data_IF_696703529546
#
_entry.id   IF_696703529546
#
_cell.length_a   1.000
_cell.length_b   1.000
_cell.length_c   1.000
_cell.angle_alpha   90.00
_cell.angle_beta   90.00
_cell.angle_gamma   90.00
#
_symmetry.space_group_name_H-M   'P 1'
#
loop_
_entity.id
_entity.type
_entity.pdbx_description
1 polymer ?
#
# COMPACT_ATOMS: atom_id res chain seq x y z
N UNK A 1 -32.92 73.84 25.71
CA UNK A 1 -32.90 73.73 24.20
C UNK A 1 -33.12 72.58 23.70
N UNK A 2 -34.40 72.30 22.19
CA UNK A 2 -34.34 71.46 21.52
C UNK A 2 -33.40 70.94 20.62
N UNK A 3 -32.76 70.21 19.67
CA UNK A 3 -33.00 68.63 19.32
C UNK A 3 -32.50 68.47 18.39
N UNK A 4 -32.44 67.33 17.68
CA UNK A 4 -31.37 66.57 16.84
C UNK A 4 -30.51 66.72 16.14
N UNK A 5 -29.88 65.99 15.97
CA UNK A 5 -29.86 64.84 14.86
C UNK A 5 -29.27 65.16 13.56
N UNK A 6 -28.34 65.48 13.24
CA UNK A 6 -28.08 64.85 11.49
C UNK A 6 -26.66 63.99 11.03
N UNK A 7 -26.94 62.57 10.71
CA UNK A 7 -26.08 61.35 10.46
C UNK A 7 -26.27 61.85 9.15
N UNK A 8 -24.71 62.10 8.47
CA UNK A 8 -24.50 61.77 7.03
C UNK A 8 -23.73 60.40 6.90
N UNK A 9 -23.82 59.10 6.53
CA UNK A 9 -23.38 58.19 5.98
C UNK A 9 -22.91 58.36 4.64
N UNK A 10 -21.13 58.40 4.43
CA UNK A 10 -21.14 58.11 3.43
C UNK A 10 -19.90 57.42 2.95
N UNK A 11 -19.77 55.72 2.80
CA UNK A 11 -19.35 54.89 1.89
C UNK A 11 -17.58 55.36 1.15
N UNK A 12 -16.55 54.32 2.03
CA UNK A 12 -15.62 53.82 0.92
C UNK A 12 -15.02 52.73 1.70
N UNK A 13 -15.96 51.47 1.22
CA UNK A 13 -14.81 50.25 1.79
C UNK A 13 -14.10 49.80 0.94
N UNK A 14 -12.99 49.95 0.20
CA UNK A 14 -12.11 49.11 -0.64
C UNK A 14 -11.69 47.40 0.03
N UNK A 15 -11.99 46.71 -1.13
CA UNK A 15 -11.81 45.39 -0.84
C UNK A 15 -10.75 45.22 -1.02
N UNK A 16 -9.77 44.94 -0.25
CA UNK A 16 -8.33 44.09 -1.27
C UNK A 16 -8.63 43.02 -0.34
N UNK A 17 -8.91 42.45 -1.47
CA UNK A 17 -8.46 40.16 -1.88
C UNK A 17 -7.40 39.40 -0.46
N UNK A 18 -7.92 38.73 -0.15
CA UNK A 18 -7.33 37.30 0.95
C UNK A 18 -7.14 36.85 0.14
N UNK A 19 -5.75 36.87 -0.15
CA UNK A 19 -4.27 35.99 -1.00
C UNK A 19 -4.78 34.50 0.41
N UNK A 20 -5.00 33.70 -0.46
CA UNK A 20 -4.87 32.19 -0.44
C UNK A 20 -3.39 31.74 0.59
N UNK A 21 -3.68 31.33 1.86
CA UNK A 21 -2.46 31.10 2.77
C UNK A 21 -1.93 29.48 1.91
N UNK A 22 -1.09 29.57 1.64
CA UNK A 22 -0.02 27.75 1.22
C UNK A 22 -0.44 27.09 1.95
N UNK A 23 -1.11 26.79 2.45
CA UNK A 23 -1.14 25.12 3.12
C UNK A 23 -0.09 24.41 3.16
N UNK A 24 1.31 24.79 3.27
CA UNK A 24 2.54 23.70 3.99
C UNK A 24 2.28 21.89 4.37
N UNK A 25 1.59 21.55 3.18
CA UNK A 25 2.09 19.85 3.51
C UNK A 25 3.26 19.75 4.16
N UNK A 26 4.37 19.74 4.84
CA UNK A 26 5.64 18.85 4.61
C UNK A 26 5.41 17.47 4.60
N UNK A 27 5.81 16.61 3.95
CA UNK A 27 5.34 15.09 3.81
C UNK A 27 7.01 14.70 4.39
N UNK A 28 6.78 13.72 4.92
CA UNK A 28 7.87 13.23 5.68
C UNK A 28 8.62 12.75 4.65
N UNK A 29 10.12 13.31 4.53
CA UNK A 29 11.00 13.14 3.86
C UNK A 29 11.96 12.38 4.15
N UNK A 30 11.58 10.52 3.94
CA UNK A 30 12.58 9.78 3.77
C UNK A 30 12.74 9.75 2.00
N UNK A 31 14.34 10.62 1.60
CA UNK A 31 14.75 10.82 0.58
C UNK A 31 15.85 9.25 0.08
N UNK A 32 15.27 8.54 -0.16
CA UNK A 32 16.34 7.24 -1.00
C UNK A 32 16.32 7.58 -2.63
N UNK A 33 17.48 8.02 -2.45
CA UNK A 33 17.96 8.97 -3.63
C UNK A 33 19.37 7.06 -4.58
N UNK A 34 18.66 7.12 -6.12
CA UNK A 34 19.18 5.74 -6.57
C UNK A 34 20.21 6.67 -7.66
N UNK A 35 21.36 6.28 -8.35
CA UNK A 35 21.97 6.49 -9.61
C UNK A 35 21.54 5.67 -10.36
N UNK A 36 21.84 7.23 -11.67
CA UNK A 36 21.34 5.68 -12.23
C UNK A 36 21.73 4.70 -13.51
N UNK A 37 21.57 3.54 -13.19
CA UNK A 37 21.83 2.09 -13.78
C UNK A 37 21.95 2.20 -15.04
N UNK A 38 22.99 2.67 -15.85
CA UNK A 38 23.81 1.92 -17.44
C UNK A 38 23.83 0.39 -17.34
N UNK A 39 22.65 -0.03 -18.17
CA UNK A 39 23.35 -1.08 -18.52
C UNK A 39 24.00 -1.85 -19.72
N UNK A 40 25.22 -2.38 -19.74
CA UNK A 40 26.27 -2.44 -20.20
C UNK A 40 26.80 -4.28 -19.70
N UNK A 41 26.95 -4.76 -21.00
CA UNK A 41 27.41 -6.40 -20.94
C UNK A 41 28.21 -6.28 -20.10
N UNK A 42 28.67 -7.49 -18.96
CA UNK A 42 29.49 -7.68 -18.41
C UNK A 42 31.02 -8.29 -19.27
N UNK A 43 32.09 -8.20 -19.07
CA UNK A 43 32.79 -9.44 -18.83
C UNK A 43 33.36 -9.47 -17.13
N UNK A 44 34.10 -10.41 -16.76
CA UNK A 44 34.24 -10.55 -15.28
C UNK A 44 35.33 -10.67 -14.92
N UNK A 45 35.44 -11.42 -13.27
CA UNK A 45 36.87 -11.22 -12.42
C UNK A 45 37.26 -9.51 -11.99
N UNK A 46 37.60 -9.00 -10.97
CA UNK A 46 38.14 -9.85 -9.71
C UNK A 46 38.01 -9.04 -8.26
N UNK A 47 37.47 -9.33 -7.48
CA UNK A 47 37.91 -8.60 -6.16
C UNK A 47 37.17 -7.14 -5.90
N UNK A 48 35.59 -7.28 -5.50
CA UNK A 48 34.97 -6.14 -4.68
C UNK A 48 34.14 -6.68 -3.54
N UNK A 49 34.25 -6.15 -2.18
CA UNK A 49 33.43 -6.19 -1.30
C UNK A 49 32.23 -6.02 -1.73
N UNK A 50 31.07 -6.63 -1.56
CA UNK A 50 29.83 -6.72 -1.68
C UNK A 50 28.84 -5.64 -1.58
N UNK A 51 28.89 -4.96 -2.68
CA UNK A 51 27.78 -3.59 -2.88
C UNK A 51 26.48 -3.81 -2.34
N UNK A 52 26.48 -4.94 -1.57
CA UNK A 52 25.53 -5.30 -0.50
C UNK A 52 25.37 -3.97 0.40
N UNK A 53 26.52 -4.26 0.94
CA UNK A 53 26.62 -3.01 2.18
C UNK A 53 26.72 -1.59 2.18
N UNK A 54 26.88 -1.01 0.79
CA UNK A 54 26.58 0.12 0.81
C UNK A 54 25.10 0.96 0.74
N UNK A 55 24.02 -0.29 0.46
CA UNK A 55 22.65 0.55 0.13
C UNK A 55 21.95 -0.10 0.90
N UNK A 56 22.37 -0.31 2.12
CA UNK A 56 21.41 -0.17 2.99
C UNK A 56 20.43 1.00 3.73
N UNK A 57 19.31 1.41 3.44
CA UNK A 57 18.95 2.92 4.59
C UNK A 57 18.84 2.10 5.81
N UNK A 58 19.50 3.36 6.46
CA UNK A 58 18.74 3.12 7.66
C UNK A 58 17.49 3.60 7.72
N UNK A 59 16.56 2.78 7.68
CA UNK A 59 15.47 2.84 8.23
C UNK A 59 15.41 3.48 9.59
N UNK A 60 14.78 4.56 9.92
CA UNK A 60 14.13 4.88 11.01
C UNK A 60 13.23 4.04 11.67
N UNK A 61 13.25 2.85 12.40
CA UNK A 61 12.35 2.21 13.33
C UNK A 61 10.98 2.92 13.77
N UNK A 62 10.09 3.13 12.80
CA UNK A 62 9.19 3.49 13.68
C UNK A 62 8.89 2.50 14.26
N UNK A 63 8.89 2.77 15.85
CA UNK A 63 8.72 1.32 16.72
C UNK A 63 7.04 1.50 17.10
N UNK A 64 6.23 0.74 15.98
CA UNK A 64 5.08 0.57 16.34
C UNK A 64 4.50 -0.09 17.60
N UNK A 65 3.83 1.25 18.41
CA UNK A 65 3.60 1.11 19.66
C UNK A 65 2.00 0.42 20.06
N UNK A 66 2.30 -1.14 20.03
CA UNK A 66 0.94 -1.49 19.96
C UNK A 66 0.51 -1.57 21.64
N UNK A 67 -0.36 -0.88 21.78
CA UNK A 67 -0.88 -1.05 22.73
C UNK A 67 -1.97 -2.33 23.27
N UNK A 68 -0.91 -3.45 24.36
CA UNK A 68 -1.87 -4.32 24.96
C UNK A 68 -2.92 -4.00 25.79
N UNK A 69 -4.02 -4.19 25.29
CA UNK A 69 -5.45 -3.94 26.28
C UNK A 69 -5.30 -5.24 26.05
N UNK A 70 -5.70 -6.16 27.85
CA UNK A 70 -5.92 -7.19 27.49
C UNK A 70 -7.91 -7.26 27.62
N UNK A 71 -7.72 -8.50 27.01
CA UNK A 71 -9.65 -9.10 26.61
C UNK A 71 -9.94 -8.47 25.76
N UNK A 72 -9.51 -8.77 24.49
CA UNK A 72 -10.43 -8.86 23.36
C UNK A 72 -8.97 -8.76 21.85
N UNK A 73 -8.71 -10.16 21.56
CA UNK A 73 -7.86 -10.30 20.84
C UNK A 73 -7.42 -9.28 19.28
N UNK A 74 -7.78 -8.28 19.55
CA UNK A 74 -8.05 -7.48 18.51
C UNK A 74 -7.17 -6.57 18.31
N UNK A 75 -6.68 -5.86 17.20
CA UNK A 75 -5.85 -4.49 17.74
C UNK A 75 -5.88 -3.73 16.40
N UNK A 76 -6.38 -2.26 17.10
CA UNK A 76 -6.60 -1.56 16.14
C UNK A 76 -5.21 -0.13 15.89
N UNK A 77 -5.02 -0.16 14.80
CA UNK A 77 -4.14 1.04 14.51
C UNK A 77 -4.86 1.95 13.48
N UNK A 78 -4.67 3.65 13.90
CA UNK A 78 -5.53 4.38 12.83
C UNK A 78 -4.30 5.21 11.81
N UNK A 79 -4.20 4.88 10.86
CA UNK A 79 -3.25 5.70 9.88
C UNK A 79 -4.66 6.84 8.71
N UNK A 80 -3.95 7.45 8.61
CA UNK A 80 -4.25 8.64 7.95
C UNK A 80 -5.20 8.39 6.49
N UNK A 81 -5.29 7.14 5.76
CA UNK A 81 -6.30 6.51 4.86
C UNK A 81 -6.58 5.37 5.18
N UNK A 82 -6.14 4.54 6.11
CA UNK A 82 -6.99 3.31 6.46
C UNK A 82 -6.57 3.02 8.06
N UNK A 83 -7.87 2.25 8.90
CA UNK A 83 -7.31 1.71 9.47
C UNK A 83 -7.43 0.29 9.72
N UNK A 84 -5.95 -0.16 10.58
CA UNK A 84 -5.63 -0.91 10.53
C UNK A 84 -6.09 -2.43 12.01
N UNK A 85 -6.49 -3.26 11.38
CA UNK A 85 -6.94 -4.07 12.42
C UNK A 85 -6.37 -5.42 12.63
N UNK A 86 -5.99 -5.98 13.38
CA UNK A 86 -4.80 -7.13 13.60
C UNK A 86 -5.70 -8.26 14.25
N UNK A 87 -6.18 -9.36 13.16
CA UNK A 87 -6.53 -10.42 13.69
C UNK A 87 -5.78 -11.96 14.21
N UNK A 88 -5.34 -12.23 15.48
CA UNK A 88 -4.58 -13.44 16.03
C UNK A 88 -5.25 -14.53 15.27
N UNK A 89 -4.70 -15.93 15.33
CA UNK A 89 -5.15 -17.07 14.77
C UNK A 89 -6.18 -17.91 15.54
N UNK A 90 -5.58 -17.00 16.91
CA UNK A 90 -7.03 -18.32 18.27
C UNK A 90 -8.30 -17.31 17.92
N UNK A 91 -8.34 -16.28 16.94
CA UNK A 91 -9.83 -15.52 17.03
C UNK A 91 -10.61 -15.98 15.63
N UNK A 92 -10.09 -17.05 15.11
CA UNK A 92 -10.67 -18.36 14.12
C UNK A 92 -11.18 -17.53 12.67
N UNK A 93 -10.98 -15.79 12.75
CA UNK A 93 -11.14 -14.92 11.96
C UNK A 93 -10.50 -15.17 10.16
N UNK A 94 -9.76 -16.17 10.61
CA UNK A 94 -8.93 -16.86 9.60
C UNK A 94 -9.79 -17.73 8.55
N UNK A 95 -10.02 -18.82 9.20
CA UNK A 95 -11.24 -19.52 8.81
C UNK A 95 -12.43 -19.48 8.31
N UNK A 96 -12.60 -18.35 8.62
CA UNK A 96 -13.92 -17.55 7.84
C UNK A 96 -13.93 -16.75 6.62
N UNK A 97 -12.21 -16.49 6.32
CA UNK A 97 -12.52 -14.80 5.46
C UNK A 97 -11.13 -15.92 4.51
N UNK A 98 -10.69 -17.20 4.58
CA UNK A 98 -9.73 -17.79 3.70
C UNK A 98 -10.59 -18.08 2.17
N UNK A 99 -10.08 -17.99 1.38
CA UNK A 99 -10.53 -18.70 0.31
C UNK A 99 -9.83 -19.26 -0.20
N UNK A 100 -9.56 -20.58 -0.52
CA UNK A 100 -9.06 -21.96 -1.56
C UNK A 100 -9.29 -21.53 -3.08
N UNK A 101 -8.34 -20.79 -3.62
CA UNK A 101 -8.48 -20.70 -4.90
C UNK A 101 -7.83 -21.79 -5.75
N UNK A 102 -7.09 -22.64 -5.10
CA UNK A 102 -6.90 -23.81 -6.20
C UNK A 102 -7.86 -24.90 -6.25
N UNK A 103 -8.92 -25.22 -5.36
CA UNK A 103 -10.15 -25.64 -5.96
C UNK A 103 -11.06 -25.33 -7.45
N UNK A 104 -11.12 -24.24 -7.40
CA UNK A 104 -11.45 -23.38 -8.50
C UNK A 104 -11.10 -23.38 -9.83
N UNK A 105 -11.11 -24.54 -11.07
CA UNK A 105 -10.14 -24.56 -12.33
C UNK A 105 -10.17 -23.36 -13.06
N UNK A 106 -10.98 -22.54 -13.45
CA UNK A 106 -10.86 -21.20 -14.31
C UNK A 106 -9.36 -20.41 -13.53
N UNK A 107 -8.30 -20.51 -14.09
CA UNK A 107 -7.11 -19.64 -14.80
C UNK A 107 -5.97 -20.28 -13.95
N UNK A 108 -4.93 -20.68 -13.91
CA UNK A 108 -3.53 -20.73 -13.62
C UNK A 108 -2.68 -19.71 -14.22
N UNK A 109 -2.31 -18.44 -13.93
CA UNK A 109 -1.14 -17.95 -14.88
C UNK A 109 0.03 -18.43 -13.67
N UNK A 110 1.06 -19.21 -14.11
CA UNK A 110 1.98 -19.58 -13.60
C UNK A 110 2.94 -19.09 -13.85
N UNK A 111 3.20 -17.31 -13.09
CA UNK A 111 4.15 -16.39 -13.39
C UNK A 111 5.76 -17.05 -13.26
N UNK A 112 6.14 -18.50 -13.00
CA UNK A 112 6.82 -18.46 -13.29
C UNK A 112 8.55 -18.64 -13.60
N UNK A 113 7.43 -17.56 -15.40
CA UNK A 113 8.84 -17.28 -16.08
C UNK A 113 8.71 -15.67 -16.38
N UNK A 114 7.80 -14.91 -15.71
CA UNK A 114 7.65 -13.36 -15.93
C UNK A 114 7.57 -12.84 -14.39
N UNK A 115 8.11 -11.53 -14.04
CA UNK A 115 8.12 -10.86 -12.84
C UNK A 115 6.98 -10.21 -12.09
N UNK A 116 6.28 -10.06 -13.22
CA UNK A 116 5.10 -9.59 -13.16
C UNK A 116 3.68 -10.10 -13.86
N UNK A 117 2.56 -9.67 -13.80
CA UNK A 117 1.23 -9.75 -14.74
C UNK A 117 0.30 -8.81 -14.52
N UNK A 118 0.37 -8.28 -15.80
CA UNK A 118 -0.76 -7.22 -15.72
C UNK A 118 -2.01 -7.38 -15.39
N UNK A 119 -3.37 -7.07 -14.40
CA UNK A 119 -4.60 -7.09 -14.61
C UNK A 119 -5.54 -6.31 -14.65
N UNK A 120 -6.51 -6.05 -15.14
CA UNK A 120 -7.80 -5.47 -15.42
C UNK A 120 -8.58 -5.62 -14.33
N UNK A 121 -8.87 -4.91 -13.55
CA UNK A 121 -10.40 -5.06 -12.95
C UNK A 121 -11.56 -4.48 -13.13
N UNK A 122 -12.57 -5.15 -12.99
CA UNK A 122 -13.78 -4.38 -14.01
C UNK A 122 -14.77 -3.79 -12.75
N UNK A 123 -14.10 -2.76 -11.73
CA UNK A 123 -14.38 -2.16 -10.65
C UNK A 123 -13.46 -0.67 -10.72
N UNK A 124 -14.26 0.36 -9.94
CA UNK A 124 -12.78 1.43 -9.98
C UNK A 124 -12.29 1.33 -8.25
N UNK A 125 -11.30 0.80 -8.15
CA UNK A 125 -10.41 0.84 -7.10
C UNK A 125 -10.20 1.66 -6.00
N UNK A 126 -10.87 2.63 -5.25
CA UNK A 126 -10.15 3.73 -4.72
C UNK A 126 -9.25 3.31 -3.62
N UNK A 127 -7.93 3.98 -4.06
CA UNK A 127 -6.13 3.68 -3.26
C UNK A 127 -5.90 5.02 -3.23
N UNK A 128 -5.67 5.54 -2.12
CA UNK A 128 -4.82 6.67 -1.60
C UNK A 128 -5.31 8.09 -2.45
N UNK A 129 -6.99 8.69 -2.73
CA UNK A 129 -7.45 9.69 -3.60
C UNK A 129 -7.30 9.56 -5.14
N UNK A 130 -7.06 8.36 -5.37
CA UNK A 130 -7.12 8.20 -6.73
C UNK A 130 -7.99 6.55 -7.02
N UNK A 131 -8.72 6.66 -8.28
CA UNK A 131 -9.09 5.12 -9.04
C UNK A 131 -7.88 4.75 -9.91
N UNK A 132 -8.14 3.52 -9.69
CA UNK A 132 -7.19 2.76 -9.66
C UNK A 132 -8.43 1.07 -10.57
N UNK A 133 -7.80 1.26 -12.07
CA UNK A 133 -8.50 0.09 -12.94
C UNK A 133 -7.92 -0.86 -13.41
N UNK A 134 -6.63 -1.25 -13.39
CA UNK A 134 -5.22 -1.93 -13.55
C UNK A 134 -4.83 -1.88 -12.38
N UNK A 135 -4.23 -3.26 -12.04
CA UNK A 135 -2.79 -3.38 -11.28
C UNK A 135 -2.15 -4.64 -11.52
N UNK A 136 -0.74 -4.84 -10.95
CA UNK A 136 0.29 -5.85 -11.36
C UNK A 136 0.47 -7.17 -10.61
N UNK A 137 0.13 -8.30 -10.73
CA UNK A 137 0.48 -9.25 -9.56
C UNK A 137 2.18 -9.51 -9.79
N UNK A 138 2.89 -9.13 -8.84
CA UNK A 138 4.31 -9.92 -9.18
C UNK A 138 4.74 -10.72 -8.22
N UNK A 139 5.96 -11.82 -8.45
CA UNK A 139 6.12 -12.75 -7.92
C UNK A 139 6.77 -12.67 -6.60
N UNK A 140 7.42 -11.21 -6.29
CA UNK A 140 7.48 -10.43 -4.87
C UNK A 140 6.59 -10.53 -4.07
N UNK A 141 5.37 -10.78 -4.37
CA UNK A 141 4.82 -11.49 -2.84
C UNK A 141 3.55 -9.60 -2.32
N UNK A 142 3.91 -8.94 -3.29
CA UNK A 142 3.07 -8.02 -3.48
C UNK A 142 1.88 -7.70 -4.90
N UNK A 143 1.13 -6.57 -5.30
CA UNK A 143 0.46 -5.94 -6.20
C UNK A 143 0.72 -4.08 -6.21
N UNK A 144 1.22 -4.13 -7.32
CA UNK A 144 1.57 -3.02 -7.72
C UNK A 144 0.26 -1.97 -8.63
N UNK A 145 0.65 -1.43 -7.91
CA UNK A 145 -0.64 -0.17 -8.17
C UNK A 145 -0.34 0.78 -9.50
N UNK A 146 0.54 0.93 -9.52
CA UNK A 146 1.59 1.68 -10.64
C UNK A 146 0.80 1.22 -12.09
N UNK A 147 0.57 1.93 -12.83
CA UNK A 147 0.64 2.07 -13.99
C UNK A 147 1.46 1.79 -15.43
N UNK A 148 2.49 2.56 -15.30
CA UNK A 148 3.84 2.63 -15.68
C UNK A 148 4.76 1.52 -15.06
N UNK A 149 5.45 0.57 -16.18
CA UNK A 149 6.47 0.25 -15.58
C UNK A 149 8.04 0.42 -15.67
N UNK A 150 8.71 0.41 -14.34
CA UNK A 150 10.02 1.13 -13.67
C UNK A 150 10.08 -0.16 -12.39
N UNK A 151 11.98 0.33 -12.24
CA UNK A 151 12.50 -0.93 -12.05
C UNK A 151 12.05 -0.38 -10.20
N UNK A 152 11.95 0.21 -9.49
CA UNK A 152 10.96 0.72 -8.37
C UNK A 152 9.85 0.30 -8.15
N UNK A 153 9.00 -0.29 -8.40
CA UNK A 153 7.36 -0.50 -8.63
C UNK A 153 7.08 -0.86 -6.74
N UNK A 154 8.02 -1.27 -6.47
CA UNK A 154 8.02 -2.13 -4.82
C UNK A 154 8.47 -1.19 -3.62
N UNK A 155 8.65 0.20 -4.46
CA UNK A 155 9.19 1.26 -3.52
C UNK A 155 7.83 2.63 -3.78
N UNK A 156 6.84 2.21 -4.60
CA UNK A 156 6.46 3.73 -5.42
C UNK A 156 4.83 3.28 -4.84
N UNK A 157 3.57 2.59 -5.73
CA UNK A 157 2.62 2.29 -5.07
C UNK A 157 2.05 0.81 -4.98
N UNK A 158 2.17 0.16 -3.83
CA UNK A 158 1.82 -1.34 -3.65
C UNK A 158 0.90 -1.19 -2.46
N UNK A 159 0.26 -3.00 -2.73
CA UNK A 159 -0.18 -3.55 -1.73
C UNK A 159 0.38 -4.93 -1.42
N UNK A 160 0.89 -5.08 -0.18
CA UNK A 160 1.99 -6.14 0.14
C UNK A 160 1.30 -6.45 1.60
N UNK A 161 0.52 -8.00 0.65
CA UNK A 161 0.20 -9.06 2.24
C UNK A 161 2.04 -9.50 2.85
N UNK A 162 2.85 -9.66 2.09
CA UNK A 162 4.19 -10.11 2.45
C UNK A 162 4.98 -9.71 1.46
N UNK A 163 5.60 -8.92 0.98
CA UNK A 163 6.95 -8.60 0.03
C UNK A 163 8.25 -9.07 0.46
N UNK A 164 8.73 -9.73 -0.06
CA UNK A 164 10.54 -10.24 -0.11
C UNK A 164 10.63 -10.45 -1.51
N UNK A 165 11.98 -10.81 -1.61
CA UNK A 165 12.65 -11.84 -2.41
C UNK A 165 12.38 -13.27 -2.64
N UNK A 166 11.23 -13.33 -3.09
CA UNK A 166 10.82 -14.55 -3.52
C UNK A 166 10.79 -15.05 -4.87
N UNK A 167 11.58 -16.08 -5.02
CA UNK A 167 11.45 -16.60 -6.70
C UNK A 167 10.76 -18.23 -6.60
N UNK A 168 9.51 -18.17 -7.44
CA UNK A 168 8.85 -19.02 -7.62
C UNK A 168 9.25 -20.46 -8.41
N UNK A 169 10.56 -19.89 -9.28
CA UNK A 169 10.88 -20.64 -10.34
C UNK A 169 11.80 -21.76 -9.33
N UNK A 170 12.46 -21.87 -8.08
CA UNK A 170 13.10 -22.74 -7.50
C UNK A 170 12.76 -23.83 -6.79
N UNK A 171 10.90 -23.49 -6.96
CA UNK A 171 9.98 -25.10 -6.50
C UNK A 171 8.96 -24.94 -7.62
N UNK A 172 9.17 -26.22 -7.45
CA UNK A 172 7.77 -26.46 -9.11
C UNK A 172 6.74 -26.70 -7.91
N UNK A 173 6.48 -26.77 -6.92
CA UNK A 173 4.81 -26.35 -6.38
C UNK A 173 4.85 -25.05 -6.10
N UNK A 174 5.19 -24.10 -6.06
CA UNK A 174 5.00 -22.76 -6.35
C UNK A 174 3.68 -22.11 -7.35
N UNK A 175 3.15 -21.97 -7.01
CA UNK A 175 2.01 -21.01 -8.14
C UNK A 175 1.59 -19.66 -7.28
N UNK A 176 1.39 -19.11 -8.06
CA UNK A 176 0.28 -17.64 -8.03
C UNK A 176 -0.82 -18.09 -8.74
N UNK A 177 -1.86 -17.52 -8.17
CA UNK A 177 -3.20 -17.78 -8.46
C UNK A 177 -3.92 -16.24 -8.19
N UNK A 178 -4.94 -16.02 -8.94
CA UNK A 178 -5.75 -14.89 -8.71
C UNK A 178 -7.18 -15.32 -9.58
N UNK A 179 -7.93 -14.44 -9.18
CA UNK A 179 -9.91 -14.37 -9.45
C UNK A 179 -10.11 -12.78 -8.94
N UNK A 180 -10.90 -12.82 -10.51
CA UNK A 180 -11.58 -11.08 -10.26
C UNK A 180 -12.91 -11.31 -10.41
N UNK A 181 -13.34 -11.09 -9.19
CA UNK A 181 -15.10 -11.41 -8.81
C UNK A 181 -15.29 -9.56 -9.57
N UNK A 182 -16.98 -9.28 -9.51
CA UNK A 182 -17.44 -8.19 -9.65
C UNK A 182 -17.37 -7.00 -8.55
N UNK A 183 -16.71 -7.78 -6.76
CA UNK A 183 -16.76 -6.52 -6.29
C UNK A 183 -15.19 -6.83 -5.32
N UNK A 184 -14.31 -7.30 -5.85
CA UNK A 184 -13.22 -7.44 -5.36
C UNK A 184 -12.06 -8.79 -6.47
N UNK A 185 -10.84 -8.32 -5.57
CA UNK A 185 -9.77 -9.12 -6.35
C UNK A 185 -8.99 -10.30 -5.31
N UNK A 186 -8.90 -11.05 -5.70
CA UNK A 186 -8.31 -12.28 -4.39
C UNK A 186 -6.66 -12.73 -5.32
N UNK A 187 -6.15 -12.39 -4.80
CA UNK A 187 -4.57 -13.20 -5.09
C UNK A 187 -3.66 -14.04 -3.50
N UNK A 188 -3.64 -15.46 -4.40
CA UNK A 188 -2.80 -16.14 -3.82
C UNK A 188 -1.37 -16.73 -4.07
N UNK A 189 -0.29 -16.26 -3.20
CA UNK A 189 0.59 -16.77 -3.75
C UNK A 189 1.27 -18.20 -2.73
N UNK A 190 0.86 -19.22 -3.32
CA UNK A 190 1.14 -20.75 -2.86
C UNK A 190 2.31 -21.05 -2.72
N UNK A 191 3.26 -21.46 -1.35
CA UNK A 191 3.77 -22.50 -1.67
C UNK A 191 5.71 -21.42 -2.24
N UNK A 192 5.68 -20.48 -2.20
CA UNK A 192 6.65 -19.69 -2.46
C UNK A 192 8.02 -19.56 -1.55
N UNK A 193 9.06 -19.34 -2.15
CA UNK A 193 10.67 -19.86 -1.10
C UNK A 193 10.88 -18.19 -1.57
N UNK A 194 11.79 -18.22 -0.44
CA UNK A 194 13.03 -17.04 -0.90
C UNK A 194 14.44 -17.78 -1.37
N UNK A 195 14.30 -16.77 -2.25
CA UNK A 195 15.54 -16.68 -3.54
C UNK A 195 17.06 -17.24 -2.82
N UNK A 196 17.43 -18.78 -2.96
CA UNK A 196 18.61 -19.20 -2.41
C UNK A 196 18.54 -19.17 -0.91
N UNK A 197 17.23 -19.42 -0.64
CA UNK A 197 16.88 -19.74 0.94
C UNK A 197 15.93 -20.98 0.92
N UNK A 198 15.83 -22.02 0.70
CA UNK A 198 14.98 -22.83 0.56
C UNK A 198 15.08 -23.08 2.06
N UNK A 199 16.19 -23.23 2.91
CA UNK A 199 15.96 -23.85 4.46
C UNK A 199 14.91 -23.36 5.45
N UNK A 200 14.66 -21.80 4.94
CA UNK A 200 13.32 -21.19 5.40
C UNK A 200 11.96 -21.94 5.94
N UNK A 201 12.10 -22.73 4.43
CA UNK A 201 10.36 -22.99 3.57
C UNK A 201 9.75 -22.66 3.16
N UNK A 202 8.20 -22.74 2.91
CA UNK A 202 7.29 -22.37 1.93
C UNK A 202 6.27 -21.21 2.75
N UNK A 203 5.97 -20.23 2.06
CA UNK A 203 5.16 -19.35 2.02
C UNK A 203 3.63 -19.42 1.32
N UNK A 204 2.77 -19.70 2.36
CA UNK A 204 1.24 -19.64 1.28
C UNK A 204 0.30 -18.38 2.53
N UNK A 205 0.18 -17.24 1.50
CA UNK A 205 -0.51 -15.77 1.88
C UNK A 205 -1.26 -15.83 0.72
N UNK A 206 -2.82 -14.96 1.06
CA UNK A 206 -3.03 -13.95 0.49
C UNK A 206 -3.61 -12.80 0.28
N UNK A 207 -4.07 -12.34 -0.14
CA UNK A 207 -4.75 -10.83 -0.49
C UNK A 207 -5.92 -10.49 -1.27
N UNK A 208 -6.64 -9.77 -0.54
CA UNK A 208 -8.39 -9.84 -1.20
C UNK A 208 -8.37 -8.24 -0.88
N UNK A 209 -8.62 -8.06 -2.19
CA UNK A 209 -8.63 -5.95 -2.40
C UNK A 209 -9.94 -6.14 -3.03
N UNK A 210 -11.02 -5.52 -2.27
CA UNK A 210 -12.39 -5.14 -1.74
C UNK A 210 -12.56 -3.74 -2.95
N UNK A 211 -13.83 -3.82 -3.74
CA UNK A 211 -14.39 -2.57 -4.39
C UNK A 211 -13.89 -1.07 -3.50
N UNK A 212 -14.66 -1.90 -2.51
CA UNK A 212 -14.60 -0.50 -1.74
C UNK A 212 -13.19 0.27 -0.95
N UNK A 213 -12.16 -0.55 -1.24
CA UNK A 213 -10.64 -0.12 -0.61
C UNK A 213 -10.57 -1.05 0.62
N UNK A 214 -11.20 -1.75 0.96
CA UNK A 214 -10.56 -2.76 2.21
C UNK A 214 -9.99 -3.56 1.88
N UNK A 215 -8.76 -4.07 2.47
CA UNK A 215 -7.94 -4.93 1.85
C UNK A 215 -8.21 -5.94 3.08
N UNK A 216 -7.62 -7.26 2.78
CA UNK A 216 -7.30 -8.27 3.73
C UNK A 216 -6.08 -8.69 3.24
N UNK A 217 -5.16 -9.00 4.65
CA UNK A 217 -4.35 -10.20 4.01
C UNK A 217 -4.26 -11.33 5.17
N UNK A 218 -4.14 -12.18 4.53
CA UNK A 218 -4.18 -13.83 5.32
C UNK A 218 -2.78 -14.81 5.21
N UNK A 219 -2.89 -15.25 6.55
CA UNK A 219 -1.36 -16.10 6.59
C UNK A 219 -1.91 -17.08 6.55
N UNK A 220 -1.85 -18.44 5.70
CA UNK A 220 -1.92 -19.64 5.88
C UNK A 220 -0.42 -20.37 6.24
N UNK A 221 0.28 -20.66 5.69
CA UNK A 221 1.50 -21.13 5.47
C UNK A 221 2.81 -20.23 5.70
N UNK A 222 3.17 -19.93 7.34
CA UNK A 222 4.18 -19.32 7.72
C UNK A 222 5.83 -20.13 8.20
N UNK A 223 6.60 -19.86 8.07
CA UNK A 223 7.56 -20.80 8.52
C UNK A 223 7.83 -20.03 9.82
N UNK A 224 8.10 -20.96 10.72
CA UNK A 224 8.57 -20.53 12.22
C UNK A 224 9.96 -19.96 12.45
N UNK A 225 10.94 -20.63 11.62
CA UNK A 225 12.46 -20.09 11.14
C UNK A 225 11.88 -18.72 10.86
N UNK A 226 10.93 -18.04 10.42
CA UNK A 226 11.38 -16.27 10.05
C UNK A 226 11.67 -15.78 11.08
N UNK A 227 10.83 -16.12 12.15
CA UNK A 227 11.19 -15.79 13.29
C UNK A 227 12.42 -15.70 14.34
N UNK A 228 12.85 -17.27 14.22
CA UNK A 228 14.07 -17.75 14.83
C UNK A 228 15.56 -16.76 13.94
N UNK A 229 15.20 -16.67 12.60
CA UNK A 229 16.23 -16.16 11.83
C UNK A 229 15.99 -14.71 11.49
N UNK A 230 17.57 -13.79 11.19
CA UNK A 230 17.45 -13.11 10.99
C UNK A 230 17.16 -13.09 8.94
N UNK A 231 16.33 -13.26 8.73
CA UNK A 231 15.84 -13.78 7.67
C UNK A 231 15.33 -12.65 6.90
N UNK A 232 14.55 -12.45 7.75
CA UNK A 232 13.79 -11.16 7.15
C UNK A 232 15.07 -10.31 6.71
N UNK A 233 15.46 -9.71 5.62
CA UNK A 233 16.00 -8.92 5.39
C UNK A 233 15.35 -7.52 5.53
N UNK A 234 15.67 -6.43 5.57
CA UNK A 234 15.25 -4.93 5.45
C UNK A 234 14.44 -4.27 4.69
N UNK A 235 14.56 -5.22 3.65
CA UNK A 235 13.54 -5.12 2.50
C UNK A 235 12.27 -5.54 2.64
N UNK A 236 12.22 -6.86 3.35
CA UNK A 236 10.68 -7.68 3.34
C UNK A 236 9.37 -6.38 4.05
N UNK A 237 8.19 -6.47 3.62
CA UNK A 237 7.52 -5.58 3.81
C UNK A 237 6.17 -5.67 3.83
N UNK A 238 5.13 -5.44 4.61
CA UNK A 238 3.63 -5.60 5.33
C UNK A 238 3.50 -4.36 4.98
N UNK A 239 2.13 -4.24 4.02
CA UNK A 239 1.28 -3.35 4.17
C UNK A 239 1.03 -2.40 2.83
N UNK A 240 0.98 -1.33 2.83
CA UNK A 240 0.28 -0.61 1.15
C UNK A 240 1.22 0.99 1.33
N UNK A 241 1.55 1.40 0.34
CA UNK A 241 1.60 2.92 -0.13
C UNK A 241 1.45 3.10 -1.00
N UNK A 242 1.46 4.60 -1.07
CA UNK A 242 1.35 5.80 -2.00
C UNK A 242 2.51 6.49 -2.18
N UNK A 243 3.24 6.05 -3.32
CA UNK A 243 4.57 7.29 -4.11
C UNK A 243 5.07 7.20 -5.46
N UNK A 244 6.12 8.49 -5.47
CA UNK A 244 6.15 8.19 -7.13
C UNK A 244 7.54 8.43 -7.10
N UNK A 245 7.83 7.83 -8.37
CA UNK A 245 9.49 8.42 -8.95
C UNK A 245 9.27 9.56 -9.52
N UNK A 246 10.49 10.30 -9.38
CA UNK A 246 10.69 11.51 -9.88
C UNK A 246 12.14 10.92 -10.48
N UNK A 247 12.22 10.58 -11.83
CA UNK A 247 13.47 10.64 -12.77
C UNK A 247 14.26 12.49 -12.56
N UNK A 248 15.10 12.39 -11.90
CA UNK A 248 16.38 13.41 -12.39
C UNK A 248 18.00 12.81 -13.07
N UNK A 249 18.34 14.14 -13.86
CA UNK A 249 19.25 13.74 -15.05
C UNK A 249 20.00 12.70 -13.93
N UNK A 250 20.67 12.96 -13.02
CA UNK A 250 21.46 12.03 -12.30
C UNK A 250 21.09 11.25 -11.08
N UNK A 251 20.06 11.08 -10.82
CA UNK A 251 19.32 10.59 -9.80
C UNK A 251 17.88 10.65 -9.64
N UNK A 252 17.53 9.18 -9.25
CA UNK A 252 15.76 9.10 -8.99
C UNK A 252 15.46 8.82 -7.64
N UNK A 253 14.51 9.78 -7.30
CA UNK A 253 14.18 9.94 -6.49
C UNK A 253 12.58 9.45 -6.01
N UNK A 254 12.54 8.95 -5.14
CA UNK A 254 11.26 8.06 -4.45
C UNK A 254 10.46 9.02 -3.56
N UNK A 255 9.67 9.79 -3.66
CA UNK A 255 8.76 10.74 -2.99
C UNK A 255 7.52 9.84 -2.34
N UNK A 256 7.35 9.15 -1.19
CA UNK A 256 6.47 8.35 -0.47
C UNK A 256 5.48 9.40 0.49
N UNK A 257 4.23 9.66 -0.16
CA UNK A 257 2.89 10.16 0.44
C UNK A 257 2.65 10.07 1.52
N UNK A 258 2.17 8.35 1.60
CA UNK A 258 1.87 7.56 3.07
C UNK A 258 2.37 6.09 2.86
N UNK A 259 2.32 5.80 4.19
CA UNK A 259 2.42 4.42 4.20
C UNK A 259 1.96 4.23 5.65
N UNK A 260 1.00 2.65 5.65
CA UNK A 260 0.37 2.14 6.54
C UNK A 260 2.07 0.55 6.44
N UNK A 261 2.91 0.67 7.62
CA UNK A 261 3.87 -1.00 7.56
C UNK A 261 3.13 -1.46 8.81
N UNK A 262 2.68 -2.90 8.36
CA UNK A 262 1.82 -3.83 9.90
C UNK A 262 3.37 -4.59 9.72
N UNK A 263 2.86 -4.71 11.23
CA UNK A 263 3.84 -5.61 12.60
C UNK A 263 4.68 -7.15 11.57
N UNK A 264 5.94 -7.23 11.20
CA UNK A 264 6.52 -8.03 10.94
C UNK A 264 6.09 -9.65 11.51
N UNK A 265 6.25 -9.10 12.79
CA UNK A 265 6.55 -10.35 13.71
C UNK A 265 4.92 -10.63 14.74
N UNK A 266 3.84 -10.38 13.51
CA UNK A 266 2.58 -10.46 13.73
C UNK A 266 2.37 -11.70 12.89
N UNK A 267 3.27 -11.66 11.47
CA UNK A 267 2.84 -12.56 10.59
C UNK A 267 2.77 -13.84 10.99
N UNK A 268 1.77 -14.58 11.29
CA UNK A 268 2.33 -15.95 11.87
C UNK A 268 0.64 -16.90 10.93
N UNK A 269 1.25 -18.22 11.21
CA UNK A 269 -0.04 -19.08 10.64
C UNK A 269 -1.54 -18.68 11.23
N UNK A 270 -2.44 -18.48 10.26
CA UNK A 270 -3.83 -18.12 11.15
C UNK A 270 -3.95 -16.64 11.36
N UNK A 271 -2.85 -16.05 11.34
CA UNK A 271 -3.33 -14.24 11.04
C UNK A 271 -4.05 -13.55 10.10
N UNK A 272 -4.67 -12.82 10.15
CA UNK A 272 -5.28 -11.60 9.24
C UNK A 272 -4.65 -10.44 9.82
N UNK A 273 -4.36 -9.66 9.10
CA UNK A 273 -4.81 -8.11 8.62
C UNK A 273 -6.21 -7.79 7.74
N UNK A 274 -6.49 -6.85 8.42
CA UNK A 274 -7.61 -6.00 7.49
C UNK A 274 -7.17 -4.36 7.53
N UNK A 275 -7.50 -3.86 6.48
CA UNK A 275 -7.23 -2.64 6.42
C UNK A 275 -8.19 -2.32 6.05
N UNK A 276 -9.34 -1.22 6.68
CA UNK A 276 -10.32 -0.47 6.11
C UNK A 276 -10.13 1.08 5.73
N UNK A 277 -10.71 1.07 4.65
CA UNK A 277 -10.43 2.51 4.12
C UNK A 277 -11.43 3.52 4.71
N UNK A 278 -10.11 4.72 5.35
CA UNK A 278 -10.94 5.61 5.82
C UNK A 278 -11.17 6.61 4.88
N UNK A 279 -12.88 7.09 5.58
CA UNK A 279 -13.77 7.58 4.33
C UNK A 279 -12.91 8.97 3.68
N UNK A 280 -12.88 9.51 2.46
CA UNK A 280 -11.89 10.25 1.94
C UNK A 280 -12.47 10.77 0.60
N UNK A 281 -12.34 11.73 -0.12
CA UNK A 281 -13.00 12.67 -1.37
C UNK A 281 -13.20 11.77 -2.04
N UNK A 282 -12.24 10.50 -2.24
CA UNK A 282 -12.33 10.08 -3.42
C UNK A 282 -13.56 9.27 -4.28
N UNK A 283 -14.48 8.89 -2.77
CA UNK A 283 -15.28 7.96 -2.80
C UNK A 283 -16.50 8.65 -3.46
N UNK A 284 -16.63 10.14 -3.34
CA UNK A 284 -17.43 11.05 -3.64
C UNK A 284 -18.41 10.90 -5.04
N UNK A 285 -19.32 10.33 -5.40
CA UNK A 285 -20.33 10.38 -6.91
C UNK A 285 -20.99 11.53 -7.11
N UNK A 286 -21.34 12.23 -6.02
CA UNK A 286 -22.49 13.70 -6.24
C UNK A 286 -21.69 14.65 -5.34
N UNK A 287 -22.16 15.91 -5.33
CA UNK A 287 -22.09 17.30 -4.27
C UNK A 287 -22.70 16.61 -3.12
N UNK A 288 -23.59 16.08 -2.78
CA UNK A 288 -24.20 15.66 -1.97
C UNK A 288 -23.76 14.80 -0.98
N UNK A 289 -23.28 13.34 -1.66
CA UNK A 289 -21.99 12.62 -1.03
C UNK A 289 -20.72 13.35 -0.69
N UNK A 290 -20.27 14.03 -1.44
CA UNK A 290 -18.64 14.89 -1.04
C UNK A 290 -18.92 15.63 0.34
N UNK A 291 -20.06 16.51 0.66
CA UNK A 291 -20.10 17.19 1.41
C UNK A 291 -20.73 16.47 3.01
N UNK A 292 -21.67 15.26 2.55
CA UNK A 292 -21.47 14.25 3.90
C UNK A 292 -20.14 13.65 4.37
N UNK A 293 -19.15 13.76 3.17
CA UNK A 293 -17.78 12.55 3.43
C UNK A 293 -17.02 13.67 4.20
N UNK A 294 -17.28 15.12 3.87
CA UNK A 294 -16.35 16.23 4.42
C UNK A 294 -17.21 16.56 6.22
N UNK A 295 -18.23 15.80 6.60
CA UNK A 295 -18.83 16.57 7.88
C UNK A 295 -18.17 15.36 8.75
N UNK A 296 -17.52 14.20 8.35
CA UNK A 296 -17.25 13.16 9.34
C UNK A 296 -15.69 12.64 8.72
N UNK A 297 -14.74 13.01 7.94
CA UNK A 297 -13.40 12.76 7.25
C UNK A 297 -12.78 14.11 7.65
N UNK A 298 -11.48 13.30 7.76
CA UNK A 298 -10.42 14.22 8.30
C UNK A 298 -9.57 15.19 6.62
N UNK A 299 -10.22 14.68 5.82
CA UNK A 299 -10.50 15.20 4.24
C UNK A 299 -10.58 16.39 4.25
N UNK A 300 -10.22 17.12 3.43
CA UNK A 300 -10.90 18.64 3.03
C UNK A 300 -11.29 18.63 1.92
N UNK A 301 -12.59 18.11 1.46
CA UNK A 301 -13.50 17.70 0.07
C UNK A 301 -13.28 19.23 -0.47
N UNK A 302 -13.67 19.07 -1.67
CA UNK A 302 -13.97 19.65 -2.60
C UNK A 302 -14.87 18.99 -3.82
N UNK A 303 -15.98 19.71 -4.62
CA UNK A 303 -16.92 19.06 -5.27
C UNK A 303 -16.65 20.18 -7.11
N UNK A 304 -16.44 20.08 -7.82
CA UNK A 304 -16.37 20.93 -8.92
C UNK A 304 -17.49 20.05 -9.94
N UNK A 305 -18.38 21.12 -10.04
CA UNK A 305 -19.56 20.39 -10.77
C UNK A 305 -19.67 20.79 -12.20
N UNK A 306 -18.25 21.44 -12.39
CA UNK A 306 -18.09 21.57 -14.14
C UNK A 306 -17.88 20.20 -14.52
N UNK A 307 -16.59 19.87 -13.99
CA UNK A 307 -16.08 18.15 -13.99
C UNK A 307 -16.73 16.98 -13.27
N UNK A 308 -17.66 17.61 -12.76
CA UNK A 308 -18.14 16.58 -11.94
C UNK A 308 -16.98 15.44 -11.04
N UNK A 309 -15.81 16.21 -10.72
CA UNK A 309 -14.70 15.31 -9.61
C UNK A 309 -14.51 16.28 -8.63
N UNK A 310 -14.28 15.38 -7.82
CA UNK A 310 -13.53 15.66 -6.19
C UNK A 310 -12.34 16.38 -6.43
N UNK A 311 -12.11 16.94 -5.52
CA UNK A 311 -10.58 17.50 -4.68
C UNK A 311 -10.22 17.80 -3.38
#
# INVERSE_FOLDING_TARGET
>A
MKLSILIVFLSIVYVTSITLDEIHFTPIREEIAFAPTKYHRQPRNDNTKRIEDLYAPKYETDEIRYKRQSNEMMVEDNHTYYLSTFYPSESGVFNELWIDLTLNTSHHVVLSNTYLKYINIDFDLPFYGHLVSQVSITTAGFLSIFNTPHPYIHLTQYIAPFSADFNPSQNSESKIYYQIDEDRIIVLWEKVTLNGRPEIGFFTFETIVYKNGKILFLYKDIPALLNETSAMNYTSLIGVADAFLVELVDVNVIYTYHRVRLGEGLMLEGTVFQLDPVPNCVVADSWESCRNISCYSSFSCGWCSKVKKMF
#
